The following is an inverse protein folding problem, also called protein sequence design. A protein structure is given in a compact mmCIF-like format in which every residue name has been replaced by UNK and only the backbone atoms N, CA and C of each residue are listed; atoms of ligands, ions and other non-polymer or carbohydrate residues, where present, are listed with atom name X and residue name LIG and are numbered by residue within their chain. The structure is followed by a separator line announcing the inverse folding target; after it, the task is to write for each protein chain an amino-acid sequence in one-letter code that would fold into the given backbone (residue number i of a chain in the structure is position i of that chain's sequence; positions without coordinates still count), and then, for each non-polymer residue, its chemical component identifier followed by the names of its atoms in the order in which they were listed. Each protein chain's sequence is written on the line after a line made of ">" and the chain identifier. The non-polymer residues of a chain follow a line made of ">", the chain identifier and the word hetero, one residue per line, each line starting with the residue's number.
data_IF_392286688886
#
_entry.id   IF_392286688886
#
_cell.length_a   1.000
_cell.length_b   1.000
_cell.length_c   1.000
_cell.angle_alpha   90.00
_cell.angle_beta   90.00
_cell.angle_gamma   90.00
#
_symmetry.space_group_name_H-M   'P 1'
#
loop_
_entity.id
_entity.type
_entity.pdbx_description
1 polymer ?
#
# COMPACT_ATOMS: atom_id res chain seq x y z
N UNK A 1 -20.87 6.49 -28.67
CA UNK A 1 -19.99 5.29 -28.15
C UNK A 1 -19.23 5.38 -26.69
N UNK A 2 -19.05 7.13 -26.73
CA UNK A 2 -18.31 7.34 -25.27
C UNK A 2 -19.89 7.93 -24.42
N UNK A 3 -20.41 8.21 -24.99
CA UNK A 3 -22.21 8.91 -24.16
C UNK A 3 -22.40 7.05 -23.36
N UNK A 4 -22.24 5.96 -23.75
CA UNK A 4 -22.63 4.69 -23.20
C UNK A 4 -21.96 4.54 -22.43
N UNK A 5 -20.37 4.36 -22.31
CA UNK A 5 -19.41 4.27 -21.63
C UNK A 5 -19.34 4.99 -20.66
N UNK A 6 -20.04 6.48 -19.87
CA UNK A 6 -20.24 7.05 -19.29
C UNK A 6 -21.62 6.21 -18.24
N UNK A 7 -22.22 5.71 -19.19
CA UNK A 7 -23.75 5.18 -18.80
C UNK A 7 -23.83 3.72 -17.80
N UNK A 8 -22.71 3.21 -18.66
CA UNK A 8 -23.05 1.36 -18.13
C UNK A 8 -22.50 0.88 -17.43
N UNK A 9 -21.43 2.14 -16.57
CA UNK A 9 -20.64 1.48 -15.05
C UNK A 9 -19.45 0.73 -15.31
N UNK A 10 -18.08 0.65 -14.90
CA UNK A 10 -17.26 -0.17 -14.72
C UNK A 10 -17.62 -1.64 -14.80
N UNK A 11 -18.56 -2.69 -14.86
CA UNK A 11 -18.50 -4.42 -15.08
C UNK A 11 -18.73 -4.21 -16.90
N UNK A 12 -19.96 -3.41 -16.76
CA UNK A 12 -20.37 -3.23 -18.15
C UNK A 12 -18.89 -2.97 -19.08
N UNK A 13 -18.30 -1.95 -18.92
CA UNK A 13 -17.14 -1.29 -19.82
C UNK A 13 -15.94 -2.44 -19.92
N UNK A 14 -15.62 -3.28 -18.77
CA UNK A 14 -14.87 -4.79 -18.67
C UNK A 14 -15.35 -5.00 -19.88
N UNK A 15 -16.87 -5.71 -20.00
CA UNK A 15 -17.37 -6.95 -20.40
C UNK A 15 -17.48 -6.56 -21.94
N UNK A 16 -17.70 -5.01 -22.10
CA UNK A 16 -18.12 -4.83 -24.01
C UNK A 16 -16.33 -5.05 -24.53
N UNK A 17 -15.30 -4.59 -23.43
CA UNK A 17 -13.94 -4.78 -24.22
C UNK A 17 -13.42 -5.81 -24.37
N UNK A 18 -14.26 -6.98 -23.66
CA UNK A 18 -14.12 -8.62 -23.88
C UNK A 18 -14.96 -8.50 -25.28
N UNK A 19 -15.74 -8.02 -25.92
CA UNK A 19 -16.99 -8.77 -26.90
C UNK A 19 -15.90 -8.66 -28.36
N UNK A 20 -15.26 -7.29 -28.85
CA UNK A 20 -14.62 -7.35 -29.96
C UNK A 20 -13.42 -6.64 -29.80
N UNK A 21 -12.54 -7.20 -31.28
CA UNK A 21 -11.04 -6.25 -30.82
C UNK A 21 -11.80 -4.13 -31.37
N UNK A 22 -12.63 -4.73 -32.03
CA UNK A 22 -12.83 -3.19 -32.76
C UNK A 22 -13.72 -2.24 -31.08
N UNK A 23 -14.28 -2.85 -29.98
CA UNK A 23 -14.64 -2.19 -29.21
C UNK A 23 -13.81 -2.04 -28.31
N UNK A 24 -13.02 -3.16 -28.17
CA UNK A 24 -11.51 -2.81 -27.66
C UNK A 24 -10.54 -2.11 -27.97
N UNK A 25 -10.62 -1.97 -29.09
CA UNK A 25 -9.79 -0.99 -29.16
C UNK A 25 -9.88 0.75 -29.09
N UNK A 26 -11.58 0.76 -29.32
CA UNK A 26 -12.20 1.94 -29.09
C UNK A 26 -12.30 2.46 -27.79
N UNK A 27 -12.45 1.35 -26.60
CA UNK A 27 -12.67 1.60 -25.34
C UNK A 27 -10.69 2.11 -24.82
N UNK A 28 -10.17 1.03 -25.23
CA UNK A 28 -8.72 1.92 -25.22
C UNK A 28 -8.41 2.85 -25.60
N UNK A 29 -8.74 3.55 -26.25
CA UNK A 29 -8.56 5.10 -27.44
C UNK A 29 -9.37 5.78 -26.56
N UNK A 30 -10.76 5.66 -25.79
CA UNK A 30 -11.55 6.57 -25.18
C UNK A 30 -10.94 6.74 -23.69
N UNK A 31 -10.42 5.64 -23.15
CA UNK A 31 -9.90 6.13 -22.06
C UNK A 31 -10.83 6.70 -21.05
N UNK A 32 -12.05 5.79 -20.98
CA UNK A 32 -13.34 6.19 -19.76
C UNK A 32 -12.22 6.33 -18.26
N UNK A 33 -12.85 7.21 -17.51
CA UNK A 33 -12.48 7.77 -16.37
C UNK A 33 -13.25 6.71 -15.66
N UNK A 34 -13.07 5.60 -14.58
CA UNK A 34 -13.87 4.46 -13.61
C UNK A 34 -14.26 5.78 -12.50
N UNK A 35 -14.01 6.56 -12.27
CA UNK A 35 -13.72 7.26 -10.78
C UNK A 35 -14.48 6.86 -9.70
N UNK A 36 -13.43 5.70 -9.54
CA UNK A 36 -12.76 5.18 -7.92
C UNK A 36 -12.32 5.76 -6.77
N UNK A 37 -13.07 5.44 -6.16
CA UNK A 37 -12.76 6.28 -4.72
C UNK A 37 -11.57 5.46 -4.16
N UNK A 38 -11.48 4.19 -3.96
CA UNK A 38 -10.69 3.94 -3.40
C UNK A 38 -10.31 1.91 -3.97
N UNK A 39 -9.32 1.37 -3.59
CA UNK A 39 -9.17 0.03 -4.23
C UNK A 39 -8.55 -0.83 -2.89
N UNK A 40 -8.92 -2.19 -3.03
CA UNK A 40 -8.79 -2.86 -1.73
C UNK A 40 -8.35 -3.82 -2.64
N UNK A 41 -7.25 -4.65 -2.61
CA UNK A 41 -6.75 -6.03 -3.41
C UNK A 41 -6.17 -6.99 -2.53
N UNK A 42 -6.47 -8.15 -2.39
CA UNK A 42 -5.96 -9.26 -1.59
C UNK A 42 -5.59 -10.44 -2.33
N UNK A 43 -4.41 -10.64 -2.33
CA UNK A 43 -3.84 -11.95 -2.90
C UNK A 43 -3.59 -12.88 -2.27
N UNK A 44 -4.06 -14.52 -2.41
CA UNK A 44 -4.25 -15.20 -1.53
C UNK A 44 -3.35 -16.52 -2.25
N UNK A 45 -3.19 -17.64 -1.88
CA UNK A 45 -2.73 -18.81 -2.98
C UNK A 45 -4.00 -19.60 -3.56
N UNK A 46 -5.28 -19.46 -3.67
CA UNK A 46 -6.18 -19.64 -4.81
C UNK A 46 -7.16 -18.82 -4.88
N UNK A 47 -6.54 -17.70 -4.42
CA UNK A 47 -7.64 -16.84 -5.17
C UNK A 47 -6.78 -15.05 -5.47
N UNK A 48 -7.69 -14.20 -6.38
CA UNK A 48 -7.61 -12.44 -5.63
C UNK A 48 -8.76 -12.25 -5.51
N UNK A 49 -8.87 -11.32 -4.91
CA UNK A 49 -10.06 -10.23 -4.35
C UNK A 49 -9.37 -9.15 -5.09
N UNK A 50 -10.27 -8.32 -5.22
CA UNK A 50 -10.57 -6.99 -5.87
C UNK A 50 -11.53 -6.32 -5.52
N UNK A 51 -11.63 -5.52 -4.85
CA UNK A 51 -12.89 -4.69 -4.16
C UNK A 51 -12.64 -2.87 -5.01
N UNK A 52 -13.63 -2.61 -5.80
CA UNK A 52 -13.32 -1.44 -6.25
C UNK A 52 -14.73 -0.69 -6.01
N UNK A 53 -14.04 0.45 -4.92
CA UNK A 53 -14.93 1.28 -4.30
C UNK A 53 -15.62 2.43 -4.74
N UNK A 54 -17.35 2.64 -5.08
CA UNK A 54 -17.53 3.95 -5.68
C UNK A 54 -18.55 4.55 -5.03
N UNK A 55 -18.63 5.17 -5.51
CA UNK A 55 -19.91 6.48 -4.64
C UNK A 55 -21.11 5.60 -4.99
N UNK A 56 -21.36 5.14 -5.93
CA UNK A 56 -23.08 4.33 -6.18
C UNK A 56 -22.68 2.85 -5.83
N UNK A 57 -21.42 2.79 -5.16
CA UNK A 57 -21.29 1.34 -4.50
C UNK A 57 -20.30 0.61 -4.86
N UNK A 58 -19.99 -0.43 -4.60
CA UNK A 58 -18.75 -1.44 -4.04
C UNK A 58 -18.82 -2.18 -5.34
N UNK A 59 -17.71 -3.00 -6.25
CA UNK A 59 -17.45 -3.70 -6.56
C UNK A 59 -16.69 -5.02 -7.10
N UNK A 60 -16.94 -6.32 -5.57
CA UNK A 60 -15.73 -6.89 -5.84
C UNK A 60 -15.73 -8.08 -7.14
N UNK A 61 -14.89 -8.33 -7.18
CA UNK A 61 -14.45 -9.12 -8.09
C UNK A 61 -13.15 -10.17 -8.04
N UNK A 62 -13.57 -11.43 -7.66
CA UNK A 62 -12.78 -12.31 -7.43
C UNK A 62 -12.04 -13.25 -8.78
N UNK A 63 -10.59 -13.90 -8.78
CA UNK A 63 -10.03 -14.94 -9.73
C UNK A 63 -10.02 -15.85 -8.98
N UNK A 64 -10.03 -17.33 -9.15
CA UNK A 64 -9.73 -18.31 -9.04
C UNK A 64 -9.10 -19.43 -9.64
N UNK A 65 -8.11 -20.40 -9.54
CA UNK A 65 -8.15 -21.30 -10.31
C UNK A 65 -9.30 -22.19 -10.52
N UNK A 66 -9.61 -22.96 -11.77
CA UNK A 66 -10.41 -23.75 -11.99
C UNK A 66 -9.62 -24.87 -13.11
N UNK A 67 -10.51 -26.06 -12.74
CA UNK A 67 -9.77 -27.17 -14.20
C UNK A 67 -8.86 -27.12 -15.30
N UNK A 68 -9.56 -26.62 -16.16
CA UNK A 68 -8.75 -25.82 -17.33
C UNK A 68 -8.94 -24.20 -17.58
N UNK A 69 -8.52 -24.02 -16.64
CA UNK A 69 -8.42 -22.31 -16.62
C UNK A 69 -8.65 -21.49 -15.31
N UNK A 70 -9.87 -20.47 -15.49
CA UNK A 70 -10.23 -19.72 -13.98
C UNK A 70 -11.28 -19.78 -14.12
N UNK A 71 -11.81 -19.17 -12.88
CA UNK A 71 -12.94 -18.76 -12.14
C UNK A 71 -12.96 -17.35 -11.93
N UNK A 72 -13.87 -16.47 -12.84
CA UNK A 72 -14.24 -15.03 -12.15
C UNK A 72 -15.59 -14.89 -11.92
N UNK A 73 -15.59 -14.18 -10.48
CA UNK A 73 -16.78 -13.67 -10.29
C UNK A 73 -17.22 -12.35 -9.85
N UNK A 74 -17.98 -11.57 -10.14
CA UNK A 74 -18.21 -10.20 -10.08
C UNK A 74 -19.77 -9.66 -9.76
N UNK A 75 -20.10 -9.61 -8.27
CA UNK A 75 -21.27 -10.09 -7.66
C UNK A 75 -21.81 -11.15 -7.31
N UNK A 76 -22.90 -11.75 -8.45
CA UNK A 76 -24.03 -12.47 -7.80
C UNK A 76 -23.14 -13.44 -9.40
N UNK A 77 -22.89 -12.79 -10.21
CA UNK A 77 -22.35 -13.73 -11.47
C UNK A 77 -20.91 -14.30 -11.81
N UNK A 78 -21.29 -15.53 -12.00
CA UNK A 78 -19.46 -16.41 -12.16
C UNK A 78 -19.49 -17.08 -13.61
N UNK A 79 -18.39 -16.81 -14.62
CA UNK A 79 -17.89 -17.00 -15.36
C UNK A 79 -16.45 -17.95 -15.41
N UNK A 80 -16.77 -19.11 -15.66
CA UNK A 80 -15.31 -20.08 -16.31
C UNK A 80 -14.51 -19.33 -17.35
N UNK A 81 -13.55 -19.15 -17.66
CA UNK A 81 -12.74 -19.19 -18.57
C UNK A 81 -11.30 -20.05 -18.72
N UNK A 82 -11.90 -20.69 -20.02
CA UNK A 82 -10.78 -21.60 -20.37
C UNK A 82 -9.34 -21.35 -20.77
N UNK A 83 -8.40 -22.06 -20.43
CA UNK A 83 -7.40 -21.92 -21.28
C UNK A 83 -6.62 -20.26 -20.75
N UNK A 84 -6.32 -20.25 -19.72
CA UNK A 84 -6.04 -18.85 -19.54
C UNK A 84 -5.58 -18.99 -17.82
N UNK A 85 -4.71 -18.39 -17.06
CA UNK A 85 -4.25 -18.37 -15.70
C UNK A 85 -4.69 -17.19 -14.97
N UNK A 86 -5.48 -17.21 -14.24
CA UNK A 86 -6.48 -16.33 -13.21
C UNK A 86 -5.79 -15.31 -12.56
N UNK A 87 -4.08 -15.22 -12.83
CA UNK A 87 -3.31 -13.94 -12.59
C UNK A 87 -2.96 -13.35 -13.51
N UNK A 88 -3.22 -13.32 -14.73
CA UNK A 88 -2.83 -12.79 -16.17
C UNK A 88 -4.28 -11.85 -16.66
N UNK A 89 -4.99 -12.92 -15.97
CA UNK A 89 -6.63 -12.00 -16.31
C UNK A 89 -7.07 -10.63 -15.17
N UNK A 90 -6.30 -11.44 -13.59
CA UNK A 90 -6.85 -10.35 -12.70
C UNK A 90 -5.70 -9.15 -13.32
N UNK A 91 -4.67 -9.29 -13.61
CA UNK A 91 -3.40 -8.28 -13.96
C UNK A 91 -4.02 -7.58 -15.46
N UNK A 92 -4.38 -7.94 -15.91
CA UNK A 92 -4.78 -7.18 -17.29
C UNK A 92 -6.09 -6.57 -17.03
N UNK A 93 -7.12 -7.07 -16.48
CA UNK A 93 -8.40 -6.31 -16.05
C UNK A 93 -7.56 -4.83 -14.71
N UNK A 94 -6.88 -5.27 -13.95
CA UNK A 94 -6.75 -4.46 -13.09
C UNK A 94 -5.58 -2.93 -13.58
N UNK A 95 -4.87 -3.80 -14.58
CA UNK A 95 -3.78 -2.89 -15.66
C UNK A 95 -4.87 -1.85 -16.23
N UNK A 96 -5.59 -2.00 -17.18
CA UNK A 96 -6.51 -1.02 -17.81
C UNK A 96 -7.31 -0.29 -16.86
N UNK A 97 -8.03 -0.35 -15.51
CA UNK A 97 -8.36 0.27 -14.80
C UNK A 97 -7.72 1.31 -14.36
N UNK A 98 -6.07 0.88 -13.43
CA UNK A 98 -5.70 2.23 -13.08
C UNK A 98 -4.73 2.73 -13.85
N UNK A 99 -4.58 2.75 -15.07
CA UNK A 99 -4.56 2.92 -16.17
C UNK A 99 -5.21 4.10 -16.82
N UNK A 100 -6.49 4.00 -16.33
CA UNK A 100 -7.62 4.98 -17.02
C UNK A 100 -7.97 5.51 -15.92
N UNK A 101 -7.20 5.39 -14.83
CA UNK A 101 -8.49 6.54 -13.20
C UNK A 101 -7.57 7.81 -13.41
N UNK A 102 -8.09 8.86 -13.61
CA UNK A 102 -7.71 10.34 -14.27
C UNK A 102 -7.63 10.64 -12.59
N UNK A 103 -8.91 10.46 -12.09
CA UNK A 103 -8.86 11.35 -10.87
C UNK A 103 -8.03 10.27 -9.26
N UNK A 104 -7.22 10.63 -9.20
CA UNK A 104 -6.19 10.60 -7.61
C UNK A 104 -7.16 9.31 -6.60
N UNK A 105 -6.97 8.20 -6.82
CA UNK A 105 -7.24 7.17 -5.35
C UNK A 105 -7.53 7.90 -4.53
N UNK A 106 -8.24 8.12 -3.38
CA UNK A 106 -8.20 8.35 -1.95
C UNK A 106 -7.38 7.54 -1.29
N UNK A 107 -7.54 6.02 -1.67
CA UNK A 107 -6.81 4.97 -1.13
C UNK A 107 -6.40 3.81 -1.95
N UNK A 108 -5.48 3.49 -2.05
CA UNK A 108 -5.19 2.20 -2.55
C UNK A 108 -4.71 1.11 -1.32
N UNK A 109 -5.03 -0.18 -1.39
CA UNK A 109 -4.70 -1.21 -0.24
C UNK A 109 -4.57 -2.20 -1.57
N UNK A 110 -3.50 -2.80 -0.93
CA UNK A 110 -2.46 -4.28 -1.53
C UNK A 110 -1.96 -4.96 -0.34
N UNK A 111 -2.49 -6.22 -0.02
CA UNK A 111 -2.45 -7.16 0.48
C UNK A 111 -2.18 -8.09 -0.08
N UNK A 112 -0.47 -8.68 0.20
CA UNK A 112 -0.21 -10.15 0.20
C UNK A 112 -0.45 -11.30 1.34
N UNK A 113 -1.23 -12.29 1.15
CA UNK A 113 -2.02 -13.30 1.93
C UNK A 113 -0.50 -14.39 2.58
N UNK A 114 -0.36 -14.56 3.69
CA UNK A 114 0.80 -15.52 3.82
C UNK A 114 0.83 -16.70 3.42
N UNK A 115 -0.44 -17.02 2.60
CA UNK A 115 -0.76 -18.13 2.03
C UNK A 115 -0.22 -18.33 0.45
N UNK A 116 0.13 -17.04 0.10
CA UNK A 116 0.89 -17.08 -1.39
C UNK A 116 2.08 -17.82 -1.81
N UNK A 117 1.72 -19.05 -2.47
CA UNK A 117 2.90 -19.71 -3.16
C UNK A 117 3.86 -18.35 -3.83
N UNK A 118 5.25 -18.38 -3.78
CA UNK A 118 6.13 -17.02 -4.17
C UNK A 118 6.14 -16.81 -5.53
N UNK A 119 6.37 -15.57 -5.46
CA UNK A 119 6.99 -15.29 -7.14
C UNK A 119 6.34 -14.40 -8.29
N UNK A 120 5.36 -15.40 -8.28
CA UNK A 120 4.45 -14.78 -10.35
C UNK A 120 4.08 -13.81 -10.16
N UNK A 121 3.22 -13.31 -8.92
CA UNK A 121 2.65 -11.82 -8.48
C UNK A 121 3.31 -10.90 -8.35
N UNK A 122 5.08 -10.44 -8.11
CA UNK A 122 5.69 -9.51 -8.33
C UNK A 122 6.20 -9.30 -9.29
N UNK A 123 6.70 -10.60 -10.20
CA UNK A 123 7.54 -10.24 -11.13
C UNK A 123 6.21 -9.51 -12.48
N UNK A 124 5.21 -9.05 -11.72
CA UNK A 124 4.45 -8.14 -12.65
C UNK A 124 4.23 -6.69 -12.20
N UNK A 125 4.22 -6.51 -11.43
CA UNK A 125 5.03 -4.69 -10.92
C UNK A 125 6.69 -5.11 -11.60
N UNK A 126 7.37 -5.83 -11.47
CA UNK A 126 8.68 -5.78 -11.90
C UNK A 126 8.60 -5.29 -13.23
N UNK A 127 7.66 -6.13 -14.38
CA UNK A 127 7.29 -5.86 -15.86
C UNK A 127 6.61 -4.47 -16.43
N UNK A 128 6.17 -3.91 -15.80
CA UNK A 128 5.05 -3.08 -16.36
C UNK A 128 5.59 -1.65 -15.63
N UNK A 129 5.85 -0.65 -16.00
CA UNK A 129 5.45 0.77 -15.89
C UNK A 129 4.15 1.58 -15.55
N UNK A 130 3.60 0.85 -14.43
CA UNK A 130 2.64 1.56 -14.06
C UNK A 130 2.79 2.45 -12.63
N UNK A 131 1.78 3.60 -13.06
CA UNK A 131 2.12 4.88 -12.54
C UNK A 131 0.46 5.42 -11.91
N UNK A 132 0.22 4.49 -10.63
CA UNK A 132 -0.96 4.56 -9.86
C UNK A 132 -0.73 6.03 -8.83
N UNK A 133 -1.82 6.37 -9.24
CA UNK A 133 -2.31 7.57 -8.99
C UNK A 133 -3.25 7.25 -7.26
N UNK A 134 -2.45 7.79 -6.25
CA UNK A 134 -3.28 7.64 -4.93
C UNK A 134 -2.80 8.45 -3.75
N UNK A 135 -3.51 9.03 -2.97
CA UNK A 135 -2.67 10.08 -2.04
C UNK A 135 -2.33 9.25 -0.58
N UNK A 136 -3.25 8.05 -0.34
CA UNK A 136 -2.71 7.12 0.85
C UNK A 136 -2.56 5.47 0.22
N UNK A 137 -1.61 5.44 0.47
CA UNK A 137 -0.96 3.59 0.29
C UNK A 137 -0.85 2.73 1.48
N UNK A 138 -1.66 1.36 1.41
CA UNK A 138 -1.57 0.97 2.79
C UNK A 138 -1.09 -0.87 2.15
N UNK A 139 0.01 -1.18 2.28
CA UNK A 139 0.34 -2.44 1.74
C UNK A 139 -0.07 -3.51 3.15
N UNK A 140 0.10 -4.37 2.76
CA UNK A 140 0.26 -5.71 3.93
C UNK A 140 1.26 -6.44 3.21
N UNK A 141 2.22 -7.50 3.99
CA UNK A 141 3.09 -8.05 3.44
C UNK A 141 3.46 -8.91 4.07
N UNK A 142 4.00 -10.33 4.03
CA UNK A 142 5.17 -11.33 4.91
C UNK A 142 6.27 -11.15 4.39
N UNK A 143 6.72 -10.54 3.51
CA UNK A 143 7.83 -10.80 2.39
C UNK A 143 8.03 -9.30 1.59
N UNK A 144 9.02 -8.72 2.98
CA UNK A 144 9.41 -7.12 2.08
C UNK A 144 9.94 -7.04 0.97
N UNK A 145 10.20 -8.28 -0.24
CA UNK A 145 10.82 -7.64 -1.62
C UNK A 145 9.02 -7.51 -2.35
N UNK A 146 8.41 -7.62 -1.74
CA UNK A 146 6.68 -6.95 -2.37
C UNK A 146 6.95 -5.44 -2.48
N UNK A 147 7.69 -5.10 -1.67
CA UNK A 147 7.53 -3.56 -1.39
C UNK A 147 8.24 -2.52 -2.75
N UNK A 148 9.24 -3.43 -3.14
CA UNK A 148 10.16 -3.21 -3.90
C UNK A 148 9.98 -3.18 -5.33
N UNK A 149 8.88 -3.79 -5.41
CA UNK A 149 8.17 -3.16 -6.95
C UNK A 149 6.74 -2.85 -6.95
N UNK A 150 6.15 -2.63 -5.52
CA UNK A 150 4.38 -2.19 -5.58
C UNK A 150 4.77 -0.40 -5.38
N UNK A 151 6.13 0.27 -4.68
CA UNK A 151 6.02 1.13 -4.08
C UNK A 151 6.54 1.97 -5.39
N UNK A 152 7.44 1.77 -6.12
CA UNK A 152 7.60 2.16 -7.44
C UNK A 152 6.90 2.18 -8.44
N UNK A 153 5.81 1.87 -8.15
CA UNK A 153 4.81 1.57 -9.16
C UNK A 153 3.56 3.29 -9.23
N UNK A 154 3.87 3.72 -7.64
CA UNK A 154 3.25 4.55 -7.02
C UNK A 154 3.58 6.04 -8.19
N UNK A 155 2.63 7.16 -8.45
CA UNK A 155 2.97 8.50 -8.54
C UNK A 155 3.62 9.00 -7.46
N UNK A 156 4.79 9.34 -7.41
CA UNK A 156 5.13 10.27 -6.32
C UNK A 156 4.81 11.47 -5.86
N UNK A 157 3.84 12.58 -6.83
CA UNK A 157 3.73 13.57 -6.74
C UNK A 157 2.40 13.71 -5.89
N UNK A 158 1.63 13.04 -6.13
CA UNK A 158 0.41 12.49 -5.44
C UNK A 158 0.10 12.12 -4.14
N UNK A 159 1.11 11.06 -3.92
CA UNK A 159 1.40 10.50 -3.01
C UNK A 159 1.83 10.85 -1.51
N UNK A 160 0.95 10.64 -0.72
CA UNK A 160 0.73 11.78 0.29
C UNK A 160 1.17 10.68 2.03
N UNK A 161 0.42 9.61 1.89
CA UNK A 161 0.63 8.56 3.14
C UNK A 161 1.04 7.58 2.77
N UNK A 162 1.95 6.65 3.72
CA UNK A 162 2.56 5.40 3.51
C UNK A 162 2.19 4.46 4.29
N UNK A 163 1.49 3.08 4.57
CA UNK A 163 1.28 2.29 5.42
C UNK A 163 1.49 1.25 5.53
N UNK A 164 2.42 0.54 6.16
CA UNK A 164 3.09 -1.05 6.10
C UNK A 164 2.56 -1.49 6.96
N UNK A 165 2.19 -2.87 7.10
CA UNK A 165 1.48 -3.88 8.06
C UNK A 165 1.83 -5.78 7.69
N UNK A 166 2.53 -5.73 8.73
CA UNK A 166 2.95 -7.50 8.65
C UNK A 166 1.15 -8.21 8.69
N UNK A 167 1.14 -9.28 7.94
CA UNK A 167 0.11 -10.15 7.65
C UNK A 167 0.21 -11.05 8.39
N UNK A 168 1.61 -11.58 9.25
CA UNK A 168 1.33 -12.94 9.88
C UNK A 168 0.63 -12.39 11.45
N UNK A 169 0.94 -10.96 11.86
CA UNK A 169 0.36 -10.69 12.90
C UNK A 169 1.86 -10.52 14.02
N UNK A 170 3.19 -10.95 13.98
CA UNK A 170 4.16 -11.12 14.04
C UNK A 170 4.97 -9.98 14.09
N UNK A 171 5.98 -9.35 15.18
CA UNK A 171 6.84 -8.41 14.94
C UNK A 171 7.75 -9.08 14.39
N UNK A 172 8.32 -8.42 13.26
CA UNK A 172 9.27 -9.00 11.98
C UNK A 172 10.42 -7.54 11.96
N UNK A 173 11.67 -8.00 11.81
CA UNK A 173 12.02 -6.95 11.80
C UNK A 173 11.99 -6.67 10.16
N UNK A 174 11.77 -5.38 9.35
CA UNK A 174 11.67 -4.98 8.23
C UNK A 174 13.01 -3.64 7.79
N UNK A 175 13.38 -4.05 6.66
CA UNK A 175 14.71 -3.39 6.20
C UNK A 175 13.87 -2.81 4.66
N UNK A 176 14.01 -1.17 5.02
CA UNK A 176 13.56 -0.38 3.88
C UNK A 176 14.98 0.26 2.83
N UNK A 177 16.08 -0.30 3.19
CA UNK A 177 17.11 0.83 2.66
C UNK A 177 17.28 0.66 1.31
N UNK A 178 16.35 -0.36 0.18
CA UNK A 178 16.14 -0.54 -1.23
C UNK A 178 15.10 0.80 -1.16
N UNK A 179 14.16 0.92 -0.66
CA UNK A 179 12.82 2.52 -1.01
C UNK A 179 13.54 3.30 0.12
N UNK A 180 14.32 3.42 0.52
CA UNK A 180 14.42 5.11 1.30
C UNK A 180 14.92 5.86 0.40
N UNK A 181 15.18 5.67 -0.66
CA UNK A 181 16.01 6.96 -1.86
C UNK A 181 14.80 6.78 -2.78
N UNK A 182 13.56 6.00 -3.11
CA UNK A 182 12.58 6.56 -4.23
C UNK A 182 12.04 7.32 -4.02
N UNK A 183 11.69 8.70 -4.60
CA UNK A 183 11.15 9.85 -4.90
C UNK A 183 9.08 9.46 -3.87
N UNK A 184 9.10 7.94 -4.01
CA UNK A 184 7.61 7.96 -3.63
C UNK A 184 7.76 7.85 -1.96
N UNK A 185 9.08 7.55 -1.40
CA UNK A 185 9.20 7.52 0.08
C UNK A 185 9.71 9.11 0.41
N UNK A 186 10.34 9.64 -0.28
CA UNK A 186 10.45 10.99 -0.06
C UNK A 186 9.90 12.37 -0.20
N UNK A 187 8.53 11.97 -1.04
CA UNK A 187 7.55 13.14 -1.43
C UNK A 187 6.39 12.64 -0.40
N UNK A 188 6.21 11.39 0.25
CA UNK A 188 5.52 11.22 1.34
C UNK A 188 5.41 12.03 2.84
N UNK A 189 4.59 12.52 3.05
CA UNK A 189 4.08 13.38 3.83
C UNK A 189 4.15 12.70 5.25
N UNK A 190 3.39 11.26 5.75
CA UNK A 190 3.31 10.63 6.77
C UNK A 190 3.35 9.02 5.98
N UNK A 191 4.19 8.34 7.69
CA UNK A 191 4.65 7.10 7.33
C UNK A 191 4.25 6.21 8.29
N UNK A 192 3.66 5.14 8.58
CA UNK A 192 3.09 4.56 9.63
C UNK A 192 3.75 3.09 9.30
N UNK A 193 4.36 2.29 10.04
CA UNK A 193 4.35 0.42 10.17
C UNK A 193 3.83 0.27 11.33
N UNK A 194 3.17 -1.35 10.81
CA UNK A 194 2.37 -2.21 12.34
C UNK A 194 2.86 -3.62 11.96
N UNK A 195 2.85 -4.20 13.28
CA UNK A 195 4.00 -5.62 13.30
C UNK A 195 5.02 -5.91 12.86
N UNK A 196 6.08 -4.75 12.60
CA UNK A 196 7.32 -4.80 12.13
C UNK A 196 8.30 -4.02 12.91
N UNK A 197 9.25 -4.30 13.00
CA UNK A 197 10.54 -3.34 13.95
C UNK A 197 11.18 -2.93 12.44
N UNK A 198 11.50 -1.58 12.24
CA UNK A 198 12.27 -1.21 11.64
C UNK A 198 14.07 -1.43 11.87
N UNK A 199 14.58 -1.80 10.84
CA UNK A 199 16.54 -1.52 10.97
C UNK A 199 16.92 -0.70 10.34
N UNK A 200 16.04 0.04 9.34
CA UNK A 200 16.79 0.61 8.68
C UNK A 200 17.29 2.32 9.31
N UNK A 201 18.03 3.06 9.06
CA UNK A 201 18.43 4.17 9.70
C UNK A 201 17.76 5.36 9.97
N UNK A 202 17.04 5.93 11.42
CA UNK A 202 15.73 6.83 11.49
C UNK A 202 16.37 8.06 10.38
N UNK A 203 17.60 8.51 10.50
CA UNK A 203 17.48 9.68 9.42
C UNK A 203 16.64 9.51 8.43
N UNK A 204 16.53 8.23 7.80
CA UNK A 204 15.37 8.34 6.46
C UNK A 204 14.12 8.67 6.70
N UNK A 205 13.59 9.32 8.15
CA UNK A 205 12.42 9.41 8.29
C UNK A 205 11.99 10.76 9.03
N UNK A 206 12.95 11.75 9.03
CA UNK A 206 12.99 12.82 9.58
C UNK A 206 12.37 13.92 8.85
N UNK A 207 12.38 13.29 7.43
CA UNK A 207 11.32 14.49 6.52
C UNK A 207 9.66 14.59 6.89
N UNK A 208 9.12 13.27 6.97
CA UNK A 208 7.95 12.94 7.34
C UNK A 208 7.29 13.74 8.17
N UNK A 209 5.97 14.54 7.94
CA UNK A 209 5.33 15.20 9.26
C UNK A 209 5.06 14.33 10.68
N UNK A 210 4.44 13.20 10.08
CA UNK A 210 4.44 12.18 11.23
C UNK A 210 4.48 10.59 10.53
N UNK A 211 5.70 9.94 11.88
CA UNK A 211 5.86 8.97 11.54
C UNK A 211 5.32 8.46 13.07
N UNK A 212 4.92 6.94 13.04
CA UNK A 212 4.37 6.03 13.91
C UNK A 212 4.49 4.94 13.37
N UNK A 213 5.83 3.96 13.83
CA UNK A 213 6.79 3.04 14.08
C UNK A 213 7.62 2.45 14.93
N UNK A 214 7.94 0.91 15.11
CA UNK A 214 8.53 0.63 16.03
C UNK A 214 9.84 0.45 15.29
N UNK A 215 11.02 0.62 16.38
CA UNK A 215 12.28 0.99 15.27
C UNK A 215 13.34 -0.70 16.10
N UNK A 216 13.77 -1.26 15.32
CA UNK A 216 14.65 -2.51 16.37
C UNK A 216 15.39 -1.80 17.17
N UNK A 217 16.46 -0.97 16.97
CA UNK A 217 17.50 -0.65 17.73
C UNK A 217 17.46 0.92 17.33
N UNK A 218 17.45 2.17 18.22
CA UNK A 218 17.80 3.40 18.16
C UNK A 218 18.98 4.10 19.25
N UNK A 219 19.71 4.88 18.75
CA UNK A 219 20.61 5.27 19.75
C UNK A 219 20.43 6.47 20.18
N UNK A 220 21.18 7.43 21.25
CA UNK A 220 20.81 9.12 21.27
C UNK A 220 21.36 9.81 20.58
N UNK A 221 22.18 9.78 19.26
CA UNK A 221 21.63 10.66 18.43
C UNK A 221 21.04 10.44 17.39
N UNK A 222 20.46 9.45 17.32
CA UNK A 222 18.65 8.91 16.74
C UNK A 222 17.73 9.62 16.96
N UNK A 223 17.84 10.05 18.30
CA UNK A 223 16.76 11.03 18.93
C UNK A 223 17.28 12.10 19.14
N UNK A 224 18.28 12.67 19.09
CA UNK A 224 18.52 14.14 19.06
C UNK A 224 17.94 14.37 17.24
N UNK A 225 18.69 13.74 16.58
CA UNK A 225 18.04 14.04 15.17
C UNK A 225 16.60 14.14 15.06
N UNK A 226 15.81 13.06 15.53
CA UNK A 226 13.99 13.66 15.78
C UNK A 226 13.69 14.59 16.48
N UNK A 227 14.89 15.03 17.51
CA UNK A 227 14.46 16.58 18.33
C UNK A 227 14.38 17.59 17.31
N UNK A 228 16.05 17.77 16.79
CA UNK A 228 16.11 18.89 15.82
C UNK A 228 14.85 18.98 14.40
N UNK A 229 14.64 17.92 13.69
CA UNK A 229 14.12 17.47 12.98
C UNK A 229 12.70 18.00 12.85
N UNK A 230 11.91 18.22 14.64
CA UNK A 230 10.87 18.16 14.92
C UNK A 230 10.32 19.85 15.31
N UNK A 231 11.76 20.70 15.92
CA UNK A 231 11.77 22.01 15.98
C UNK A 231 11.50 22.51 14.70
N UNK A 232 12.29 22.04 13.83
CA UNK A 232 13.20 22.81 12.30
C UNK A 232 11.97 22.85 11.34
N UNK A 233 11.59 21.63 11.45
CA UNK A 233 10.33 21.72 10.31
C UNK A 233 8.85 22.15 10.62
N UNK A 234 8.29 22.95 9.90
CA UNK A 234 7.32 23.92 10.24
C UNK A 234 5.83 23.06 9.67
N UNK A 235 6.04 21.60 9.11
CA UNK A 235 5.02 21.24 9.06
C UNK A 235 4.79 20.04 10.25
N UNK A 236 6.20 19.72 10.74
CA UNK A 236 5.92 18.51 11.57
C UNK A 236 4.80 18.40 12.75
N UNK A 237 4.25 17.50 12.57
CA UNK A 237 2.98 17.28 13.71
C UNK A 237 2.75 16.33 14.77
N UNK A 238 3.85 15.14 14.17
CA UNK A 238 4.24 14.00 15.74
C UNK A 238 4.69 12.87 14.94
N UNK A 239 5.94 12.46 15.90
CA UNK A 239 6.52 11.40 16.13
C UNK A 239 5.88 10.76 17.37
N UNK A 240 5.63 9.39 16.92
CA UNK A 240 5.26 8.32 17.83
C UNK A 240 6.29 6.84 17.47
N UNK A 241 7.21 6.59 17.97
CA UNK A 241 8.50 5.98 18.20
C UNK A 241 8.57 4.96 19.20
N UNK A 242 8.22 3.82 19.12
CA UNK A 242 8.21 2.38 19.54
C UNK A 242 9.76 1.85 19.16
N UNK A 243 10.50 1.31 20.13
CA UNK A 243 12.08 1.06 19.90
C UNK A 243 12.33 -0.57 20.92
N UNK A 244 12.68 -1.49 20.57
CA UNK A 244 12.92 -2.56 21.15
C UNK A 244 14.41 -2.66 21.82
N UNK A 245 15.53 -2.11 21.11
CA UNK A 245 16.78 -2.01 21.89
C UNK A 245 16.84 -0.09 22.20
N UNK A 246 18.10 -0.42 23.18
CA UNK A 246 18.20 1.47 23.48
C UNK A 246 19.37 1.14 24.36
N UNK A 247 20.36 1.83 24.65
CA UNK A 247 21.31 1.22 25.43
C UNK A 247 22.08 2.58 26.37
N UNK A 248 21.58 3.32 25.88
CA UNK A 248 22.22 4.93 25.94
C UNK A 248 21.24 5.80 26.97
N UNK A 249 20.77 5.29 28.03
CA UNK A 249 19.89 5.70 29.01
C UNK A 249 20.25 7.47 29.94
N UNK A 250 21.19 7.29 30.03
CA UNK A 250 22.11 8.79 31.07
C UNK A 250 22.09 9.51 29.45
N UNK A 251 22.28 9.10 28.45
CA UNK A 251 22.65 10.47 27.42
C UNK A 251 21.07 11.12 26.84
N UNK A 252 19.98 9.91 27.26
CA UNK A 252 18.52 10.42 26.76
C UNK A 252 17.51 11.24 27.96
N UNK A 253 18.56 11.07 29.11
CA UNK A 253 18.06 11.95 30.33
C UNK A 253 18.50 13.72 29.99
N UNK A 254 19.84 13.30 29.16
CA UNK A 254 20.65 14.52 28.86
C UNK A 254 19.89 15.40 27.74
N UNK A 255 19.60 14.44 26.45
CA UNK A 255 18.81 15.29 26.20
C UNK A 255 17.51 15.40 25.73
N UNK A 256 16.72 15.35 26.62
CA UNK A 256 15.18 15.22 26.89
C UNK A 256 14.72 15.89 28.02
N UNK A 257 15.54 15.79 29.35
CA UNK A 257 15.50 15.98 30.80
C UNK A 257 14.46 14.87 31.19
N UNK A 258 14.09 15.36 32.36
CA UNK A 258 13.11 14.52 32.90
C UNK A 258 12.19 13.86 32.62
N UNK A 259 11.65 12.82 32.40
CA UNK A 259 10.10 12.93 31.76
C UNK A 259 9.19 13.41 32.57
N UNK A 260 8.67 14.29 31.40
CA UNK A 260 6.74 14.76 32.27
C UNK A 260 5.75 14.22 32.45
N UNK A 261 5.53 14.19 34.08
CA UNK A 261 4.49 13.25 34.43
C UNK A 261 3.12 13.95 34.40
N UNK A 262 2.18 14.34 33.24
CA UNK A 262 1.15 14.90 33.72
C UNK A 262 0.40 15.11 35.42
N UNK A 263 -0.42 15.31 35.94
CA UNK A 263 -0.87 15.23 37.24
C UNK A 263 -2.08 14.36 36.34
N UNK A 264 -2.21 13.23 36.74
CA UNK A 264 -3.55 12.10 36.21
C UNK A 264 -2.85 10.84 35.25
N UNK A 265 -1.69 11.28 34.97
CA UNK A 265 -1.39 9.93 34.09
C UNK A 265 -0.65 8.69 35.41
N UNK A 266 -2.22 8.17 35.50
CA UNK A 266 -2.18 6.61 36.07
C UNK A 266 -0.98 5.88 35.22
N UNK A 267 0.33 5.64 35.76
CA UNK A 267 1.33 4.63 35.31
C UNK A 267 0.79 3.20 35.47
N UNK A 268 0.78 2.48 34.40
CA UNK A 268 1.28 1.11 34.94
C UNK A 268 2.28 0.96 35.06
N UNK A 269 2.64 0.52 36.73
CA UNK A 269 3.76 0.05 37.27
C UNK A 269 3.98 -0.93 36.78
N UNK A 270 5.69 -0.86 35.94
CA UNK A 270 6.34 -2.01 35.69
C UNK A 270 6.64 -2.37 37.27
N UNK A 271 6.07 -3.85 37.69
CA UNK A 271 6.90 -3.91 38.49
C UNK A 271 8.63 -4.57 38.07
N UNK A 272 9.41 -4.58 39.46
CA UNK A 272 10.80 -5.04 39.57
C UNK A 272 11.04 -6.41 38.80
#
# INVERSE_FOLDING_TARGET
>A
MNEILDLVGFPAILTLRKVSSNLRDFIDDASPDFNFKSVDATLESKKISVNWILASGNCLVCYSPHENGFMVSCENKEKIVENSHYIDAFYNDFSIVLKNQKTPLERFHFCQSTSTGQVNFLEFFKKKSLKIKTKYFDMGFHNSEAINYVLPCLDSEVLKEIRFFNTTYKNQELNLDQVVNLEQFDNAEKFSVRNFSISTAMLHFCHFTTVNAMFSEITAQDVDLLKISAITSPKFEKFNIKYGIFKEDDELLELLGSPYHPPNSTGRNKKQ
#
